data_IF_079732352747
#
_entry.id   IF_079732352747
#
_cell.length_a   1.000
_cell.length_b   1.000
_cell.length_c   1.000
_cell.angle_alpha   90.00
_cell.angle_beta   90.00
_cell.angle_gamma   90.00
#
_symmetry.space_group_name_H-M   'P 1'
#
loop_
_entity.id
_entity.type
_entity.pdbx_description
1 polymer ?
#
# COMPACT_ATOMS: atom_id res chain seq x y z
N UNK A 1 26.07 16.86 15.51
CA UNK A 1 25.19 17.01 14.62
C UNK A 1 25.61 16.12 13.93
N UNK A 2 24.80 15.26 13.03
CA UNK A 2 24.34 14.11 12.25
C UNK A 2 24.30 12.75 12.55
N UNK A 3 22.91 12.06 13.74
CA UNK A 3 22.73 11.20 13.67
C UNK A 3 21.26 10.97 13.13
N UNK A 4 20.50 11.44 12.64
CA UNK A 4 18.80 11.76 12.28
C UNK A 4 18.62 11.58 10.62
N UNK A 5 19.73 11.29 10.02
CA UNK A 5 19.64 10.89 8.69
C UNK A 5 19.69 9.97 7.99
N UNK A 6 20.03 9.01 8.92
CA UNK A 6 20.05 7.59 8.80
C UNK A 6 19.16 6.39 8.57
N UNK A 7 18.68 6.87 10.17
CA UNK A 7 17.30 5.88 10.51
C UNK A 7 15.87 5.82 9.11
N UNK A 8 15.44 7.18 9.25
CA UNK A 8 14.45 7.54 8.21
C UNK A 8 15.01 6.69 6.48
N UNK A 9 15.81 6.91 6.17
CA UNK A 9 16.21 6.21 4.66
C UNK A 9 15.68 4.65 4.58
N UNK A 10 16.33 4.36 6.04
CA UNK A 10 16.30 2.35 6.21
C UNK A 10 15.20 2.26 6.06
N UNK A 11 14.00 2.71 6.62
CA UNK A 11 12.43 1.98 6.77
C UNK A 11 11.81 2.24 5.47
N UNK A 12 12.33 3.54 4.34
CA UNK A 12 11.56 3.36 3.18
C UNK A 12 12.36 1.94 2.14
N UNK A 13 13.81 1.91 2.45
CA UNK A 13 14.04 0.92 1.77
C UNK A 13 13.75 -0.67 2.49
N UNK A 14 13.72 -0.84 3.48
CA UNK A 14 12.70 -2.55 3.70
C UNK A 14 11.52 -2.68 3.27
N UNK A 15 10.66 -1.58 2.90
CA UNK A 15 9.10 -1.50 2.31
C UNK A 15 9.33 -1.26 1.28
N UNK A 16 8.52 -2.47 0.34
CA UNK A 16 8.34 -2.41 -0.87
C UNK A 16 9.16 -3.32 -1.88
N UNK A 17 9.77 -4.42 -1.45
CA UNK A 17 9.80 -5.83 -1.97
C UNK A 17 8.75 -6.41 -1.79
N UNK A 18 7.66 -6.09 -2.44
CA UNK A 18 6.36 -7.47 -2.17
C UNK A 18 6.46 -8.46 -3.48
N UNK A 19 6.16 -9.34 -3.14
CA UNK A 19 6.27 -10.73 -3.72
C UNK A 19 4.82 -11.09 -4.54
N UNK A 20 4.26 -10.44 -5.74
CA UNK A 20 2.87 -10.87 -6.16
C UNK A 20 3.16 -11.58 -7.13
N UNK A 21 1.70 -11.78 -7.67
CA UNK A 21 1.81 -13.23 -8.39
C UNK A 21 1.58 -11.96 -9.62
N UNK A 22 2.16 -12.77 -10.82
CA UNK A 22 2.12 -12.51 -12.49
C UNK A 22 1.44 -11.22 -12.62
N UNK A 23 -0.38 -12.14 -12.34
CA UNK A 23 -1.69 -11.61 -12.78
C UNK A 23 -1.44 -10.13 -12.09
N UNK A 24 -1.18 -10.00 -10.64
CA UNK A 24 -1.48 -9.32 -9.88
C UNK A 24 -0.36 -7.59 -10.34
N UNK A 25 0.83 -8.08 -10.83
CA UNK A 25 1.58 -7.38 -11.50
C UNK A 25 0.87 -6.32 -12.94
N UNK A 26 0.88 -7.75 -13.67
CA UNK A 26 -0.35 -7.37 -15.23
C UNK A 26 -1.32 -6.05 -14.84
N UNK A 27 -2.28 -6.67 -13.85
CA UNK A 27 -3.63 -5.67 -13.29
C UNK A 27 -3.26 -4.41 -12.99
N UNK A 28 -1.76 -4.42 -11.70
CA UNK A 28 -1.45 -2.95 -11.78
C UNK A 28 -0.77 -2.05 -12.55
N UNK A 29 -0.42 -2.75 -13.71
CA UNK A 29 0.16 -2.24 -14.93
C UNK A 29 -1.30 -1.82 -15.61
N UNK A 30 -2.17 -2.55 -15.81
CA UNK A 30 -3.08 -1.87 -16.50
C UNK A 30 -3.80 -0.96 -15.99
N UNK A 31 -4.03 -0.91 -14.91
CA UNK A 31 -4.81 -0.21 -13.94
C UNK A 31 -3.90 1.47 -14.03
N UNK A 32 -2.20 1.26 -14.00
CA UNK A 32 -1.36 2.60 -14.27
C UNK A 32 -1.63 3.05 -15.70
N UNK A 33 -1.62 2.18 -16.99
CA UNK A 33 -1.98 2.52 -18.10
C UNK A 33 -3.08 3.46 -18.47
N UNK A 34 -4.29 2.65 -17.48
CA UNK A 34 -5.56 3.46 -17.62
C UNK A 34 -5.71 4.95 -17.06
N UNK A 35 -4.73 5.27 -16.25
CA UNK A 35 -4.66 6.75 -15.30
C UNK A 35 -5.25 6.19 -13.93
N UNK A 36 -5.82 5.38 -13.51
CA UNK A 36 -6.44 5.02 -12.37
C UNK A 36 -5.57 5.03 -11.47
N UNK A 37 -4.36 5.16 -11.45
CA UNK A 37 -3.59 5.41 -10.04
C UNK A 37 -2.33 6.08 -11.05
N UNK A 38 -1.59 6.89 -10.29
CA UNK A 38 -0.53 7.37 -10.88
C UNK A 38 1.21 6.34 -10.60
N UNK A 39 0.84 5.25 -9.81
CA UNK A 39 1.96 4.40 -9.68
C UNK A 39 1.42 3.53 -9.28
N UNK A 40 2.77 2.24 -9.02
CA UNK A 40 2.42 1.05 -8.31
C UNK A 40 2.15 1.43 -6.88
N UNK A 41 2.92 2.02 -6.17
CA UNK A 41 3.31 2.43 -4.75
C UNK A 41 1.72 3.25 -4.30
N UNK A 42 0.99 3.99 -4.96
CA UNK A 42 -0.13 4.96 -4.94
C UNK A 42 -1.46 3.71 -5.17
N UNK A 43 -1.63 3.14 -5.85
CA UNK A 43 -2.44 1.55 -6.23
C UNK A 43 -2.23 0.65 -4.65
N UNK A 44 -0.95 0.16 -4.25
CA UNK A 44 -1.00 -0.29 -3.11
C UNK A 44 -1.68 -0.17 -1.81
N UNK A 45 -0.75 1.37 -1.84
CA UNK A 45 -1.56 2.32 -0.18
C UNK A 45 -2.83 2.37 0.02
N UNK A 46 -3.35 2.91 -1.11
CA UNK A 46 -4.98 2.87 -1.32
C UNK A 46 -6.01 1.47 -0.76
N UNK A 47 -5.09 0.16 -1.85
CA UNK A 47 -5.44 -0.82 -1.62
C UNK A 47 -5.73 -1.46 -0.29
N UNK A 48 -4.50 -0.97 0.20
CA UNK A 48 -4.09 -1.23 1.87
C UNK A 48 -5.24 -0.47 2.61
N UNK A 49 -5.06 0.97 2.52
CA UNK A 49 -6.22 1.80 3.18
C UNK A 49 -7.14 1.52 3.24
N UNK A 50 -8.53 0.70 2.18
CA UNK A 50 -9.60 0.64 1.84
C UNK A 50 -9.74 -1.37 2.49
N UNK A 51 -8.82 -1.89 2.46
CA UNK A 51 -8.81 -3.36 2.79
C UNK A 51 -9.02 -2.75 4.88
N UNK A 52 -8.21 -2.14 5.10
CA UNK A 52 -8.34 -1.30 6.87
C UNK A 52 -9.20 -0.78 7.37
N UNK A 53 -9.85 -0.35 6.19
CA UNK A 53 -11.39 0.60 6.51
C UNK A 53 -12.70 -0.76 6.59
N UNK A 54 -12.45 -1.66 5.82
CA UNK A 54 -13.56 -2.12 5.69
C UNK A 54 -13.65 -3.65 7.20
N UNK A 55 -11.84 -3.95 7.61
CA UNK A 55 -11.76 -3.97 8.90
C UNK A 55 -12.59 -3.74 10.00
N UNK A 56 -12.06 -2.06 10.08
CA UNK A 56 -12.33 -0.81 11.11
C UNK A 56 -14.14 -1.18 11.27
N UNK A 57 -14.57 -1.04 9.67
CA UNK A 57 -16.56 -1.12 10.02
C UNK A 57 -16.73 -2.63 10.08
N UNK A 58 -16.13 -3.33 10.71
CA UNK A 58 -16.54 -5.09 10.37
C UNK A 58 -16.13 -5.45 12.33
N UNK A 59 -15.47 -4.31 12.79
CA UNK A 59 -15.45 -4.39 14.34
C UNK A 59 -16.11 -3.03 14.60
N UNK A 60 -17.33 -3.17 14.46
CA UNK A 60 -18.59 -2.51 15.14
C UNK A 60 -19.43 -3.81 15.62
N UNK A 61 -18.87 -4.43 16.26
CA UNK A 61 -20.06 -5.78 17.50
C UNK A 61 -20.78 -4.91 18.02
N UNK A 62 -21.98 -4.66 18.05
CA UNK A 62 -23.15 -4.45 19.06
C UNK A 62 -23.31 -2.99 19.45
N UNK A 63 -24.21 -2.41 18.53
CA UNK A 63 -25.26 -1.68 19.32
C UNK A 63 -26.04 -2.86 19.99
N UNK A 64 -25.53 -3.43 21.25
CA UNK A 64 -26.93 -3.85 22.04
C UNK A 64 -28.39 -2.88 22.39
#
# INVERSE_FOLDING_TARGET
>A
MCEMKRKELSEASVRRNYAFSQRTIENLKWLIDHRIYRNETEAIDLAIERMRTMYEMSEEPGAE
#
